data_IF_198071153185
#
_entry.id   IF_198071153185
#
_cell.length_a   1.000
_cell.length_b   1.000
_cell.length_c   1.000
_cell.angle_alpha   90.00
_cell.angle_beta   90.00
_cell.angle_gamma   90.00
#
_symmetry.space_group_name_H-M   'P 1'
#
loop_
_entity.id
_entity.type
_entity.pdbx_description
1 polymer ?
#
# COMPACT_ATOMS: atom_id res chain seq x y z
N UNK A 1 13.29 -2.37 -8.55
CA UNK A 1 11.99 -1.89 -8.91
C UNK A 1 11.16 -2.10 -7.25
N UNK A 2 11.56 -3.01 -6.52
CA UNK A 2 10.78 -3.09 -5.66
C UNK A 2 11.28 -2.52 -4.01
N UNK A 3 12.61 -2.47 -3.89
CA UNK A 3 13.40 -1.66 -2.86
C UNK A 3 13.65 -0.14 -2.95
N UNK A 4 13.07 0.31 -4.20
CA UNK A 4 12.88 1.82 -4.96
C UNK A 4 11.55 2.42 -4.69
N UNK A 5 10.30 1.43 -4.78
CA UNK A 5 9.46 1.22 -4.14
C UNK A 5 8.59 1.45 -5.55
N UNK A 6 9.19 1.23 -6.59
CA UNK A 6 8.32 1.41 -8.21
C UNK A 6 7.02 0.58 -8.26
N UNK A 7 6.83 -0.64 -7.82
CA UNK A 7 5.92 -1.47 -7.79
C UNK A 7 4.40 -0.84 -6.69
N UNK A 8 4.96 -0.37 -5.68
CA UNK A 8 4.18 0.30 -4.82
C UNK A 8 3.65 1.53 -5.27
N UNK A 9 4.52 2.62 -6.46
CA UNK A 9 4.19 3.73 -7.16
C UNK A 9 2.86 3.16 -7.94
N UNK A 10 3.20 2.23 -8.62
CA UNK A 10 2.47 1.82 -9.74
C UNK A 10 1.03 1.39 -8.96
N UNK A 11 1.01 0.36 -7.94
CA UNK A 11 -0.49 0.86 -7.44
C UNK A 11 -1.04 1.03 -6.79
N UNK A 12 -0.36 1.79 -6.30
CA UNK A 12 -1.37 3.31 -5.63
C UNK A 12 -1.47 4.14 -6.70
N UNK A 13 -1.05 4.65 -7.24
CA UNK A 13 -1.34 5.76 -8.56
C UNK A 13 -2.95 4.88 -8.80
N UNK A 14 -2.83 3.55 -9.29
CA UNK A 14 -4.17 2.61 -9.81
C UNK A 14 -5.10 2.76 -8.83
N UNK A 15 -4.87 2.77 -7.33
CA UNK A 15 -5.82 2.34 -6.56
C UNK A 15 -6.33 4.01 -6.13
N UNK A 16 -5.58 5.11 -5.85
CA UNK A 16 -5.99 6.20 -6.08
C UNK A 16 -6.92 6.73 -6.89
N UNK A 17 -6.53 6.41 -8.45
CA UNK A 17 -7.05 6.90 -9.57
C UNK A 17 -8.84 6.14 -9.56
N UNK A 18 -8.68 4.94 -9.71
CA UNK A 18 -9.93 3.91 -9.27
C UNK A 18 -10.56 4.74 -8.57
N UNK A 19 -10.18 4.53 -6.81
CA UNK A 19 -11.20 4.62 -5.65
C UNK A 19 -11.41 6.13 -5.17
N UNK A 20 -10.54 6.79 -5.35
CA UNK A 20 -10.37 8.44 -4.97
C UNK A 20 -11.12 9.20 -6.16
N UNK A 21 -11.11 8.37 -7.63
CA UNK A 21 -11.12 9.72 -8.62
C UNK A 21 -10.28 10.42 -9.20
N UNK A 22 -8.83 10.12 -8.25
CA UNK A 22 -8.20 10.79 -9.20
C UNK A 22 -7.39 10.86 -10.52
N UNK A 23 -6.53 11.97 -10.65
CA UNK A 23 -5.86 11.78 -11.84
C UNK A 23 -4.18 11.50 -12.33
N UNK A 24 -3.57 10.53 -10.57
CA UNK A 24 -2.05 11.04 -10.79
C UNK A 24 -1.27 10.05 -11.91
N UNK A 25 -0.16 10.53 -12.16
CA UNK A 25 1.19 10.20 -12.84
C UNK A 25 1.91 9.87 -11.75
N UNK A 26 3.25 9.10 -12.44
CA UNK A 26 4.29 8.29 -11.45
C UNK A 26 4.95 9.98 -11.19
N UNK A 27 4.95 10.56 -11.82
CA UNK A 27 6.06 12.17 -11.72
C UNK A 27 5.09 12.78 -10.40
N UNK A 28 3.81 12.48 -9.56
CA UNK A 28 2.78 13.01 -8.92
C UNK A 28 2.92 12.63 -7.62
N UNK A 29 3.37 11.14 -7.75
CA UNK A 29 3.69 10.35 -6.42
C UNK A 29 4.80 10.83 -5.71
N UNK A 30 5.30 11.32 -4.83
CA UNK A 30 6.54 10.85 -3.84
C UNK A 30 7.06 10.10 -3.65
N UNK A 31 8.21 9.61 -3.57
CA UNK A 31 9.02 8.33 -4.08
C UNK A 31 10.24 7.93 -3.08
N UNK A 32 10.09 7.72 -2.07
CA UNK A 32 11.24 7.16 -0.93
C UNK A 32 11.38 5.40 -0.87
N UNK A 33 12.34 4.88 -1.23
CA UNK A 33 12.57 3.55 -0.92
C UNK A 33 13.05 3.39 0.48
N UNK A 34 13.23 1.91 0.64
CA UNK A 34 13.82 1.47 1.88
C UNK A 34 15.26 1.22 1.27
N UNK A 35 16.07 1.43 0.67
CA UNK A 35 17.78 1.31 0.39
C UNK A 35 18.50 1.98 1.60
N UNK A 36 18.41 3.05 2.21
CA UNK A 36 18.69 3.76 2.98
C UNK A 36 18.50 3.44 4.92
N UNK A 37 17.40 2.39 4.79
CA UNK A 37 16.97 1.91 5.76
C UNK A 37 18.07 0.79 6.74
N UNK A 38 18.63 1.35 7.81
CA UNK A 38 19.95 0.44 8.57
C UNK A 38 19.07 -0.30 9.69
N UNK A 39 19.87 -1.47 10.24
CA UNK A 39 19.71 -2.14 11.17
C UNK A 39 19.89 -1.51 12.54
N UNK A 40 20.31 -0.30 12.23
CA UNK A 40 20.05 0.51 13.31
C UNK A 40 18.76 1.67 13.89
N UNK A 41 18.04 1.64 12.91
CA UNK A 41 17.05 2.44 12.31
C UNK A 41 15.65 1.35 13.20
N UNK A 42 15.87 -0.07 12.16
CA UNK A 42 15.14 -0.99 12.57
C UNK A 42 15.01 -1.28 14.04
N UNK A 43 16.24 -1.45 14.81
CA UNK A 43 16.35 -1.65 16.45
C UNK A 43 15.97 -0.85 17.28
N UNK A 44 16.04 0.67 16.78
CA UNK A 44 15.37 1.88 16.91
C UNK A 44 13.67 1.69 17.26
N UNK A 45 13.49 1.36 15.81
CA UNK A 45 11.74 1.45 16.11
C UNK A 45 11.29 0.32 16.51
N UNK A 46 11.98 -0.76 16.95
CA UNK A 46 11.69 -1.68 17.54
C UNK A 46 11.14 -1.53 19.23
N UNK A 47 12.76 -0.70 19.46
CA UNK A 47 12.72 -0.15 21.26
C UNK A 47 11.29 0.93 21.66
N UNK A 48 11.05 1.68 20.59
CA UNK A 48 9.85 2.37 20.37
C UNK A 48 8.25 1.99 20.45
N UNK A 49 8.67 0.50 20.72
CA UNK A 49 7.17 -0.26 20.04
C UNK A 49 6.36 0.26 18.51
N UNK A 50 7.46 0.17 17.50
CA UNK A 50 6.71 0.75 16.12
C UNK A 50 7.70 -0.38 15.08
N UNK A 51 7.21 -0.46 14.24
CA UNK A 51 8.05 -1.14 12.86
C UNK A 51 8.29 0.24 11.72
N UNK A 52 9.15 -0.36 10.81
CA UNK A 52 9.42 0.51 9.86
C UNK A 52 8.52 -0.48 8.82
N UNK A 53 7.92 0.36 7.68
CA UNK A 53 7.00 -0.17 6.52
C UNK A 53 7.37 0.90 5.51
N UNK A 54 7.59 0.07 4.50
CA UNK A 54 7.33 1.07 2.85
C UNK A 54 5.70 0.63 2.79
N UNK A 55 4.85 2.07 2.94
CA UNK A 55 3.56 2.51 3.01
C UNK A 55 3.89 2.86 1.34
N UNK A 56 2.28 2.86 0.70
CA UNK A 56 1.87 3.71 -0.10
C UNK A 56 0.41 4.32 0.10
N UNK A 57 0.65 4.91 0.32
CA UNK A 57 -0.62 6.14 0.71
C UNK A 57 -1.07 7.04 -0.48
N UNK A 58 -2.55 7.26 -0.75
CA UNK A 58 -3.03 7.77 -1.54
C UNK A 58 -4.38 8.42 -0.59
N UNK A 59 -4.16 9.72 -0.55
CA UNK A 59 -5.35 10.31 0.41
C UNK A 59 -5.88 11.76 -0.44
N UNK A 60 -6.97 12.61 0.18
CA UNK A 60 -7.55 14.02 -0.45
C UNK A 60 -7.08 14.97 0.48
N UNK A 61 -6.30 15.83 -0.14
CA UNK A 61 -6.23 16.78 0.33
C UNK A 61 -6.56 18.57 -0.57
N UNK A 62 -7.42 19.58 -0.03
CA UNK A 62 -7.78 20.54 -0.61
C UNK A 62 -8.46 19.63 -1.97
N UNK A 63 -9.43 19.02 -2.08
CA UNK A 63 -10.34 18.42 -3.09
C UNK A 63 -9.41 17.97 -4.62
N UNK A 64 -8.12 17.62 -4.10
CA UNK A 64 -6.56 16.71 -5.07
C UNK A 64 -6.44 15.72 -4.57
N UNK A 65 -6.94 14.99 -4.94
CA UNK A 65 -6.04 13.47 -4.80
C UNK A 65 -4.90 13.40 -4.81
N UNK A 66 -3.48 12.84 -3.59
CA UNK A 66 -2.49 13.01 -3.54
C UNK A 66 -1.90 11.59 -3.12
N UNK A 67 -0.59 11.74 -3.68
CA UNK A 67 0.05 10.13 -3.48
C UNK A 67 1.46 10.17 -2.80
N UNK A 68 1.70 8.96 -1.93
CA UNK A 68 3.47 9.22 -1.53
C UNK A 68 3.46 7.37 -1.43
N UNK A 69 4.93 7.29 -1.50
CA UNK A 69 5.39 5.94 -1.14
C UNK A 69 6.79 6.13 -0.14
N UNK A 70 6.59 6.08 1.11
CA UNK A 70 8.02 6.05 1.63
C UNK A 70 7.49 4.83 3.30
N UNK A 71 9.53 4.86 3.70
CA UNK A 71 9.31 4.44 5.18
C UNK A 71 8.18 5.08 6.40
N UNK A 72 7.11 4.26 6.74
CA UNK A 72 6.90 4.65 7.68
C UNK A 72 6.98 3.84 9.05
N UNK A 73 6.94 4.71 10.02
CA UNK A 73 7.46 3.95 11.59
C UNK A 73 6.02 3.83 12.23
N UNK A 74 5.50 2.52 12.11
CA UNK A 74 3.96 2.26 12.38
C UNK A 74 4.22 1.76 13.98
N UNK A 75 3.38 2.39 14.65
CA UNK A 75 2.96 1.45 16.24
C UNK A 75 2.59 0.08 16.04
N UNK A 76 2.93 -0.47 16.99
CA UNK A 76 2.87 -1.73 16.94
C UNK A 76 1.22 -2.64 16.99
N UNK A 77 0.60 -1.12 17.49
CA UNK A 77 -0.90 -1.74 17.47
C UNK A 77 -1.96 -1.17 16.30
N UNK A 78 -1.20 -0.75 15.10
CA UNK A 78 -1.38 -0.80 13.39
C UNK A 78 -1.26 -1.83 12.96
N UNK A 79 -2.72 -2.28 12.62
CA UNK A 79 -2.80 -3.56 12.13
C UNK A 79 -1.83 -3.72 10.91
N UNK A 80 -1.60 -2.99 10.10
CA UNK A 80 -0.56 -2.71 8.55
C UNK A 80 0.78 -3.25 9.56
N UNK A 81 1.45 -3.11 10.67
CA UNK A 81 2.62 -3.04 11.41
C UNK A 81 2.82 -4.34 11.76
N UNK A 82 1.56 -5.66 11.76
CA UNK A 82 1.66 -7.15 11.80
C UNK A 82 1.95 -7.72 10.71
N UNK A 83 1.47 -7.02 9.69
CA UNK A 83 1.96 -7.45 7.98
C UNK A 83 3.25 -7.90 7.99
N UNK A 84 3.82 -9.46 7.94
CA UNK A 84 4.99 -10.04 7.95
C UNK A 84 5.10 -10.69 6.21
N UNK A 85 6.20 -11.06 6.31
CA UNK A 85 6.31 -11.79 5.06
C UNK A 85 6.14 -11.86 3.38
N UNK A 86 5.51 -12.46 2.68
CA UNK A 86 4.69 -12.21 1.49
C UNK A 86 3.52 -11.69 1.70
N UNK A 87 2.65 -11.06 2.49
CA UNK A 87 1.69 -10.94 2.73
C UNK A 87 1.55 -9.54 2.33
N UNK A 88 0.43 -9.16 1.61
CA UNK A 88 -0.03 -7.54 1.26
C UNK A 88 -1.36 -7.37 2.39
N UNK A 89 -0.75 -5.80 2.80
CA UNK A 89 -2.60 -5.77 3.31
C UNK A 89 -3.27 -4.03 2.58
N UNK A 90 -4.25 -3.60 3.07
CA UNK A 90 -4.41 -2.11 2.36
C UNK A 90 -5.30 -1.90 3.71
N UNK A 91 -5.36 -0.73 4.39
CA UNK A 91 -6.30 -0.19 5.20
C UNK A 91 -7.01 0.66 4.31
N UNK A 92 -8.44 1.01 4.39
CA UNK A 92 -9.33 1.83 3.54
C UNK A 92 -9.85 3.15 4.63
N UNK A 93 -9.74 3.85 5.18
CA UNK A 93 -10.32 5.38 5.45
C UNK A 93 -11.82 5.00 5.27
N UNK A 94 -13.00 5.40 5.79
CA UNK A 94 -14.07 5.10 5.41
C UNK A 94 -15.26 6.25 6.43
N UNK A 95 -16.13 6.92 6.02
CA UNK A 95 -16.74 7.94 7.03
C UNK A 95 -17.78 6.79 7.49
N UNK A 96 -17.75 5.75 7.01
CA UNK A 96 -18.76 4.95 7.94
C UNK A 96 -18.63 3.74 8.80
N UNK A 97 -17.68 3.23 8.52
CA UNK A 97 -17.12 1.55 8.84
C UNK A 97 -15.48 2.20 9.56
N UNK A 98 -14.94 3.91 9.52
CA UNK A 98 -14.10 4.11 10.14
C UNK A 98 -12.52 3.03 9.32
N UNK A 99 -12.08 2.68 9.36
CA UNK A 99 -10.67 1.87 8.92
C UNK A 99 -11.08 0.27 9.09
N UNK A 100 -10.93 -0.22 7.71
CA UNK A 100 -10.93 -1.26 7.22
C UNK A 100 -9.92 -1.98 6.77
N UNK A 101 -9.00 -2.60 7.19
CA UNK A 101 -8.03 -3.59 6.90
C UNK A 101 -8.40 -4.79 6.06
N UNK A 102 -7.96 -5.15 4.87
CA UNK A 102 -7.60 -6.18 4.56
C UNK A 102 -6.15 -7.00 4.09
N UNK A 103 -5.87 -8.14 4.51
CA UNK A 103 -4.94 -8.68 4.62
C UNK A 103 -4.58 -10.09 3.61
N UNK A 104 -3.80 -10.45 2.83
CA UNK A 104 -3.88 -11.54 1.94
C UNK A 104 -2.66 -11.78 0.69
N UNK A 105 -2.15 -12.42 0.67
CA UNK A 105 -1.64 -13.16 -0.09
C UNK A 105 -0.98 -12.06 -1.47
N UNK A 106 0.22 -11.30 -1.11
CA UNK A 106 0.23 -10.21 -2.45
C UNK A 106 1.12 -10.31 -3.59
N UNK A 107 1.25 -11.99 -3.43
CA UNK A 107 2.13 -12.64 -4.83
C UNK A 107 1.87 -14.14 -4.88
N UNK A 108 1.56 -14.00 -6.03
CA UNK A 108 1.81 -16.10 -6.05
C UNK A 108 0.89 -16.32 -7.14
N UNK A 109 1.35 -17.23 -8.66
CA UNK A 109 0.55 -17.37 -9.73
C UNK A 109 -1.06 -17.91 -9.49
N UNK A 110 -1.46 -18.55 -8.56
CA UNK A 110 -2.71 -18.73 -8.27
C UNK A 110 -4.06 -17.82 -7.63
N UNK A 111 -3.08 -16.91 -7.35
CA UNK A 111 -3.74 -15.21 -6.64
C UNK A 111 -3.77 -14.55 -7.75
N UNK A 112 -2.86 -14.58 -8.48
CA UNK A 112 -2.85 -13.45 -9.70
C UNK A 112 -4.04 -14.25 -10.90
N UNK A 113 -3.46 -15.23 -10.98
CA UNK A 113 -4.28 -16.66 -12.19
C UNK A 113 -6.55 -16.14 -11.82
N UNK A 114 -6.58 -16.78 -10.38
CA UNK A 114 -7.75 -16.19 -9.80
C UNK A 114 -8.33 -14.40 -9.99
N UNK A 115 -7.53 -13.91 -10.18
CA UNK A 115 -8.15 -12.03 -10.07
C UNK A 115 -8.44 -12.40 -11.48
N UNK A 116 -7.49 -12.43 -12.75
CA UNK A 116 -7.87 -12.47 -14.14
C UNK A 116 -9.20 -13.13 -14.44
N UNK A 117 -8.73 -14.35 -13.62
CA UNK A 117 -10.24 -15.24 -13.94
C UNK A 117 -11.54 -14.49 -13.81
N UNK A 118 -11.58 -13.91 -12.38
CA UNK A 118 -12.94 -13.48 -11.99
C UNK A 118 -12.96 -12.13 -12.85
N UNK A 119 -11.91 -11.04 -13.00
CA UNK A 119 -12.60 -10.40 -14.26
C UNK A 119 -12.92 -10.49 -15.13
N UNK A 120 -12.39 -11.39 -16.02
CA UNK A 120 -13.08 -12.40 -17.59
C UNK A 120 -14.28 -12.80 -16.87
N UNK A 121 -14.72 -13.23 -16.07
CA UNK A 121 -16.07 -13.46 -15.67
C UNK A 121 -17.04 -12.41 -15.63
N UNK A 122 -16.88 -11.29 -14.73
CA UNK A 122 -17.09 -10.13 -15.08
C UNK A 122 -17.44 -9.53 -15.87
N UNK A 123 -16.70 -9.22 -17.10
CA UNK A 123 -16.61 -8.90 -17.98
C UNK A 123 -17.52 -9.85 -19.29
N UNK A 124 -17.62 -10.96 -19.24
CA UNK A 124 -18.76 -12.12 -19.47
C UNK A 124 -19.99 -11.70 -19.16
N UNK A 125 -20.35 -11.36 -17.84
CA UNK A 125 -21.70 -10.99 -17.21
C UNK A 125 -22.19 -9.80 -17.49
N UNK A 126 -21.47 -8.46 -18.20
CA UNK A 126 -21.41 -7.45 -18.06
C UNK A 126 -21.70 -7.09 -19.50
#
# INVERSE_FOLDING_TARGET
ADVEGWDAVAKIMILGNVVLGGSLKSKDVERTGITNITMEDVEKAKSEGKRIKLIAEAYMENNVVKAKVAPTWLPLSDPLASVNGTLNAITVMTDGLEEVTVIGGGAGGLGTAHGLLSDIIAIHRH
#
